data_IF_302006017218
#
_entry.id   IF_302006017218
#
_cell.length_a   1.000
_cell.length_b   1.000
_cell.length_c   1.000
_cell.angle_alpha   90.00
_cell.angle_beta   90.00
_cell.angle_gamma   90.00
#
_symmetry.space_group_name_H-M   'P 1'
#
loop_
_entity.id
_entity.type
_entity.pdbx_description
1 polymer ?
#
# COMPACT_ATOMS: atom_id res chain seq x y z
N UNK A 1 -5.56 8.40 -9.62
CA UNK A 1 -4.97 9.38 -8.39
C UNK A 1 -5.24 10.81 -8.07
N UNK A 2 -4.87 11.86 -8.77
CA UNK A 2 -5.06 13.28 -8.79
C UNK A 2 -6.40 13.44 -8.57
N UNK A 3 -7.34 12.80 -8.77
CA UNK A 3 -8.94 13.27 -8.54
C UNK A 3 -9.10 12.76 -7.30
N UNK A 4 -8.54 11.28 -6.90
CA UNK A 4 -9.00 11.09 -5.75
C UNK A 4 -8.78 11.64 -4.54
N UNK A 5 -7.09 12.05 -4.44
CA UNK A 5 -6.33 12.86 -3.55
C UNK A 5 -7.57 14.43 -3.49
N UNK A 6 -7.94 14.91 -4.37
CA UNK A 6 -8.47 16.12 -4.36
C UNK A 6 -10.01 15.79 -4.46
N UNK A 7 -10.61 14.74 -4.21
CA UNK A 7 -11.65 14.36 -3.45
C UNK A 7 -12.55 14.88 -2.51
N UNK A 8 -13.52 16.14 -2.51
CA UNK A 8 -14.10 16.56 -0.96
C UNK A 8 -14.56 15.91 -0.74
N UNK A 9 -15.11 14.43 -0.52
CA UNK A 9 -15.42 13.62 0.13
C UNK A 9 -14.55 13.08 0.86
N UNK A 10 -13.08 12.96 0.54
CA UNK A 10 -12.14 12.30 0.89
C UNK A 10 -11.94 12.16 2.74
N UNK A 11 -12.18 11.37 3.36
CA UNK A 11 -12.15 11.51 5.05
C UNK A 11 -10.95 12.09 5.00
N UNK A 12 -11.33 13.43 6.32
CA UNK A 12 -9.39 13.64 6.46
C UNK A 12 -8.52 12.65 6.86
N UNK A 13 -8.88 11.46 7.75
CA UNK A 13 -8.10 10.92 8.50
C UNK A 13 -7.10 10.23 7.04
N UNK A 14 -7.85 9.69 6.11
CA UNK A 14 -7.54 9.17 4.79
C UNK A 14 -6.41 10.32 3.47
N UNK A 15 -6.56 11.25 3.81
CA UNK A 15 -5.90 11.60 2.78
C UNK A 15 -3.98 12.02 2.82
N UNK A 16 -3.77 11.66 4.21
CA UNK A 16 -1.94 11.66 4.08
C UNK A 16 -1.99 10.43 3.67
N UNK A 17 -2.12 8.90 3.66
CA UNK A 17 -2.35 8.18 2.57
C UNK A 17 -2.50 8.29 1.22
N UNK A 18 -3.55 8.81 1.23
CA UNK A 18 -3.87 9.22 -0.61
C UNK A 18 -3.17 10.43 -0.75
N UNK A 19 -2.02 10.93 -0.40
CA UNK A 19 -1.30 12.32 -0.64
C UNK A 19 0.40 11.07 -1.34
N UNK A 20 0.23 10.36 -0.10
CA UNK A 20 1.50 9.13 -0.53
C UNK A 20 1.41 8.85 -1.29
N UNK A 21 0.45 7.97 -1.77
CA UNK A 21 0.15 7.17 -3.16
C UNK A 21 0.35 7.51 -3.91
N UNK A 22 -0.44 8.83 -4.41
CA UNK A 22 -0.53 9.87 -5.27
C UNK A 22 1.36 10.32 -5.43
N UNK A 23 1.98 10.87 -4.93
CA UNK A 23 3.38 10.88 -5.40
C UNK A 23 3.85 9.81 -5.42
N UNK A 24 3.63 8.59 -4.65
CA UNK A 24 4.29 7.05 -5.27
C UNK A 24 4.02 6.92 -6.48
N UNK A 25 2.92 7.08 -7.27
CA UNK A 25 2.39 6.83 -8.42
C UNK A 25 3.14 7.71 -9.37
N UNK A 26 3.19 9.21 -9.18
CA UNK A 26 4.12 10.34 -9.88
C UNK A 26 5.48 9.29 -10.39
N UNK A 27 6.29 9.05 -8.63
CA UNK A 27 7.00 8.17 -8.86
C UNK A 27 7.83 7.40 -9.91
N UNK A 28 6.54 6.50 -9.57
CA UNK A 28 6.68 5.17 -10.78
C UNK A 28 6.57 5.22 -12.24
N UNK A 29 5.53 6.25 -12.11
CA UNK A 29 5.61 6.90 -13.84
C UNK A 29 6.54 7.24 -14.26
N UNK A 30 7.27 8.51 -13.16
CA UNK A 30 8.69 9.06 -13.64
C UNK A 30 9.83 8.28 -13.73
N UNK A 31 10.14 7.07 -12.85
CA UNK A 31 10.75 5.99 -13.16
C UNK A 31 10.60 5.03 -14.78
N UNK A 32 9.77 4.98 -14.99
CA UNK A 32 8.96 4.00 -16.20
C UNK A 32 9.09 4.84 -17.25
N UNK A 33 8.89 5.79 -17.37
CA UNK A 33 9.64 7.49 -18.39
C UNK A 33 11.19 7.51 -18.51
N UNK A 34 11.60 7.52 -17.41
CA UNK A 34 13.25 7.20 -17.51
C UNK A 34 13.76 5.42 -18.01
N UNK A 35 12.80 4.78 -18.53
CA UNK A 35 13.18 3.69 -18.98
C UNK A 35 13.75 2.22 -17.79
N UNK A 36 13.39 3.29 -16.64
CA UNK A 36 14.51 2.10 -15.14
C UNK A 36 13.72 0.56 -15.15
N UNK A 37 12.14 0.28 -15.87
CA UNK A 37 11.41 -0.72 -15.46
C UNK A 37 11.92 -2.25 -17.04
N UNK A 38 11.59 -3.31 -16.97
CA UNK A 38 11.99 -4.11 -17.76
C UNK A 38 11.03 -4.06 -18.83
N UNK A 39 9.61 -3.54 -18.76
CA UNK A 39 8.88 -3.49 -20.00
C UNK A 39 7.84 -2.22 -19.79
N UNK A 40 8.42 -0.95 -20.19
CA UNK A 40 8.05 0.23 -20.30
C UNK A 40 5.90 0.46 -20.44
N UNK A 41 5.92 -0.16 -21.26
CA UNK A 41 4.47 -0.51 -22.23
C UNK A 41 3.10 -0.92 -20.46
N UNK A 42 4.01 -2.40 -20.31
CA UNK A 42 3.56 -3.09 -19.38
C UNK A 42 3.34 -2.29 -18.28
N UNK A 43 4.36 -1.04 -17.87
CA UNK A 43 4.05 -0.99 -16.22
C UNK A 43 3.04 0.38 -16.76
N UNK A 44 3.00 0.59 -18.05
CA UNK A 44 2.24 1.76 -18.11
C UNK A 44 0.74 1.32 -17.93
N UNK A 45 0.22 0.52 -18.84
CA UNK A 45 -1.06 0.22 -18.90
C UNK A 45 -1.32 -0.63 -18.18
N UNK A 46 -0.47 -1.65 -17.31
CA UNK A 46 -1.16 -3.27 -16.34
C UNK A 46 -0.36 -2.70 -14.85
N UNK A 47 0.60 -2.44 -14.67
CA UNK A 47 1.02 -2.44 -13.15
C UNK A 47 0.67 -1.47 -12.77
N UNK A 48 0.80 -0.33 -12.91
CA UNK A 48 0.84 1.19 -12.27
C UNK A 48 -1.03 0.96 -11.81
N UNK A 49 -1.34 1.00 -13.50
CA UNK A 49 -2.83 1.17 -12.86
C UNK A 49 -3.70 0.33 -12.35
N UNK A 50 -3.36 -1.44 -11.98
CA UNK A 50 -3.72 -2.05 -11.60
C UNK A 50 -3.77 -1.91 -9.94
N UNK A 51 -2.36 -1.89 -9.99
CA UNK A 51 -2.45 -1.76 -8.49
C UNK A 51 -2.80 -0.51 -7.99
N UNK A 52 -3.13 0.72 -8.41
CA UNK A 52 -3.78 1.86 -8.13
C UNK A 52 -5.59 1.44 -8.29
N UNK A 53 -6.18 0.33 -8.91
CA UNK A 53 -7.34 0.11 -8.36
C UNK A 53 -8.03 -0.79 -7.82
N UNK A 54 -6.68 -1.61 -6.77
CA UNK A 54 -6.95 -2.39 -5.54
C UNK A 54 -7.08 -1.12 -4.29
N UNK A 55 -6.19 -0.05 -4.31
CA UNK A 55 -6.83 1.34 -3.33
C UNK A 55 -8.30 1.49 -3.44
N UNK A 56 -8.57 2.02 -5.12
CA UNK A 56 -9.62 3.51 -5.23
C UNK A 56 -10.85 2.01 -5.40
N UNK A 57 -10.37 1.02 -5.50
CA UNK A 57 -11.87 0.34 -5.35
C UNK A 57 -12.24 -0.70 -4.06
N UNK A 58 -10.82 -0.47 -3.04
CA UNK A 58 -11.38 -0.62 -1.67
C UNK A 58 -11.74 0.62 -0.82
N UNK A 59 -11.80 2.10 -1.55
CA UNK A 59 -12.53 3.21 -0.80
C UNK A 59 -13.63 2.95 -1.59
N UNK A 60 -13.77 3.12 -2.76
CA UNK A 60 -15.26 3.01 -3.22
C UNK A 60 -16.25 1.98 -2.84
N UNK A 61 -15.96 1.01 -2.40
CA UNK A 61 -16.81 0.22 -1.61
C UNK A 61 -16.57 0.31 0.14
N UNK A 62 -15.83 1.29 0.75
CA UNK A 62 -15.92 1.63 1.66
C UNK A 62 -16.73 2.51 1.84
N UNK A 63 -16.65 3.42 0.68
CA UNK A 63 -18.10 4.74 0.68
C UNK A 63 -19.60 4.34 0.46
N UNK A 64 -19.48 2.84 -0.75
CA UNK A 64 -20.61 2.59 -1.00
C UNK A 64 -21.67 1.29 0.20
N UNK A 65 -20.77 0.24 0.81
CA UNK A 65 -21.21 -0.40 2.08
C UNK A 65 -20.66 -0.93 3.07
N UNK A 66 -19.14 -0.33 3.36
CA UNK A 66 -18.64 -0.74 3.85
C UNK A 66 -17.76 -2.39 3.66
N UNK A 67 -17.56 -2.82 2.42
CA UNK A 67 -17.42 -4.09 2.51
C UNK A 67 -15.95 -4.06 1.65
N UNK A 68 -15.36 -3.81 2.46
CA UNK A 68 -13.64 -4.32 2.29
C UNK A 68 -13.32 -4.99 3.06
N UNK A 69 -12.02 -5.42 2.23
CA UNK A 69 -11.07 -6.36 3.33
C UNK A 69 -10.66 -5.90 4.63
N UNK A 70 -10.60 -6.98 6.00
CA UNK A 70 -10.30 -6.09 7.12
C UNK A 70 -9.22 -5.48 7.41
N UNK A 71 -8.22 -5.41 6.93
CA UNK A 71 -7.14 -4.85 6.91
C UNK A 71 -7.63 -3.00 6.02
N UNK A 72 -8.29 -2.70 5.03
CA UNK A 72 -8.01 -2.02 4.49
C UNK A 72 -9.71 -0.87 5.56
N UNK A 73 -10.59 -2.43 6.34
CA UNK A 73 -11.52 -1.83 6.87
C UNK A 73 -11.25 -0.64 8.25
N UNK A 74 -9.93 -1.51 8.96
CA UNK A 74 -9.39 -1.31 9.95
C UNK A 74 -8.61 0.52 9.81
N UNK A 75 -8.03 0.47 8.16
CA UNK A 75 -7.37 2.14 8.23
C UNK A 75 -8.25 2.91 7.47
N UNK A 76 -9.88 2.60 7.17
CA UNK A 76 -10.32 3.70 6.65
C UNK A 76 -11.38 3.90 7.97
N UNK A 77 -11.83 3.10 9.12
CA UNK A 77 -12.49 3.25 10.11
C UNK A 77 -11.70 4.19 11.43
N UNK A 78 -10.46 3.94 11.29
CA UNK A 78 -9.26 4.58 12.17
C UNK A 78 -9.16 6.02 12.48
N UNK A 79 -10.32 6.69 13.07
CA UNK A 79 -10.30 8.21 13.90
C UNK A 79 -8.42 8.49 14.34
N UNK A 80 -8.30 9.90 13.93
CA UNK A 80 -7.12 10.25 14.27
C UNK A 80 -7.24 10.81 15.89
N UNK A 81 -8.38 10.41 16.58
CA UNK A 81 -8.38 10.62 18.18
C UNK A 81 -7.68 9.17 18.80
N UNK A 82 -6.63 9.69 19.53
CA UNK A 82 -5.88 8.60 19.56
C UNK A 82 -5.00 7.63 19.38
N UNK A 83 -4.56 7.91 17.62
CA UNK A 83 -2.81 7.70 17.33
C UNK A 83 -2.57 8.58 16.29
N UNK A 84 -1.23 8.08 16.12
CA UNK A 84 -0.50 9.06 15.75
C UNK A 84 -0.45 9.16 13.72
N UNK A 85 -0.17 10.62 13.53
CA UNK A 85 0.26 10.57 12.08
C UNK A 85 0.78 9.45 11.32
N UNK A 86 2.02 9.09 12.05
CA UNK A 86 2.67 8.08 11.47
C UNK A 86 2.36 6.35 11.31
N UNK A 87 1.44 6.60 12.36
CA UNK A 87 0.25 5.00 12.95
C UNK A 87 -1.12 5.17 11.34
N UNK A 88 -1.61 6.57 10.96
CA UNK A 88 -2.13 6.66 10.00
C UNK A 88 -1.85 6.31 8.95
N UNK A 89 -0.77 7.24 8.47
CA UNK A 89 0.18 6.63 7.29
C UNK A 89 0.17 4.87 6.88
N UNK A 90 0.77 4.66 8.12
CA UNK A 90 1.21 2.89 7.99
C UNK A 90 0.12 2.14 7.32
N UNK A 91 -1.32 2.50 8.64
CA UNK A 91 -2.14 1.70 7.94
C UNK A 91 -2.83 1.44 6.57
N UNK A 92 -2.42 2.40 5.93
CA UNK A 92 -2.84 2.36 4.69
C UNK A 92 -1.88 1.78 3.98
N UNK A 93 -0.54 2.08 3.89
CA UNK A 93 0.88 1.27 3.66
C UNK A 93 0.98 -0.21 4.01
N UNK A 94 0.23 -0.77 5.02
CA UNK A 94 -0.05 -1.81 5.41
C UNK A 94 -1.31 -2.48 4.53
N UNK A 95 -2.48 -1.69 4.65
CA UNK A 95 -3.31 -2.37 3.96
C UNK A 95 -2.58 -2.82 2.44
N UNK A 96 -2.57 -1.32 1.49
CA UNK A 96 -2.13 -1.68 0.55
C UNK A 96 -0.61 -2.50 0.03
N UNK A 97 0.18 -2.68 1.21
CA UNK A 97 1.04 -3.78 0.42
C UNK A 97 0.86 -5.05 1.67
N UNK A 98 0.34 -5.48 2.75
CA UNK A 98 0.36 -6.77 2.99
C UNK A 98 -1.02 -7.46 2.22
N UNK A 99 -2.13 -6.68 2.11
CA UNK A 99 -3.24 -7.25 1.40
C UNK A 99 -2.88 -7.19 -0.28
N UNK A 100 -2.66 -5.94 -0.57
CA UNK A 100 -3.22 -5.78 -2.09
C UNK A 100 -2.11 -6.53 -3.08
N UNK A 101 -0.78 -6.30 -2.59
CA UNK A 101 0.28 -6.44 -3.21
C UNK A 101 0.41 -7.57 -3.95
N UNK A 102 0.05 -8.85 -2.83
CA UNK A 102 0.07 -9.61 -3.58
C UNK A 102 -0.65 -10.28 -4.62
N UNK A 103 -2.11 -10.12 -4.37
CA UNK A 103 -2.75 -10.40 -5.47
C UNK A 103 -2.73 -9.48 -6.81
N UNK A 104 -2.30 -8.23 -6.89
CA UNK A 104 -1.79 -7.57 -7.81
C UNK A 104 -0.62 -8.50 -8.74
N UNK A 105 0.57 -9.01 -7.59
CA UNK A 105 1.47 -9.30 -8.26
C UNK A 105 1.13 -11.40 -9.37
N UNK A 106 -0.30 -11.87 -8.70
CA UNK A 106 -0.57 -12.81 -9.35
C UNK A 106 -1.77 -12.41 -10.39
N UNK A 107 -1.88 -11.16 -10.44
CA UNK A 107 -2.87 -10.77 -11.88
C UNK A 107 -1.57 -10.62 -12.92
N UNK A 108 -0.54 -10.05 -12.58
CA UNK A 108 0.31 -9.79 -13.35
C UNK A 108 1.24 -10.79 -14.31
N UNK A 109 0.96 -11.80 -13.34
CA UNK A 109 1.89 -12.80 -13.41
C UNK A 109 2.92 -12.96 -14.16
N UNK A 110 3.60 -13.83 -14.74
CA UNK A 110 5.27 -14.22 -15.36
C UNK A 110 5.59 -12.71 -16.18
N UNK A 111 4.81 -11.89 -16.15
CA UNK A 111 5.77 -10.42 -16.84
C UNK A 111 5.82 -9.53 -15.96
N UNK A 112 5.49 -9.72 -14.46
CA UNK A 112 5.81 -8.55 -13.15
C UNK A 112 7.20 -9.71 -13.08
N UNK A 113 8.40 -9.01 -13.21
CA UNK A 113 9.52 -9.34 -12.60
C UNK A 113 10.00 -9.06 -11.20
N UNK A 114 11.02 -9.79 -10.50
CA UNK A 114 11.33 -10.10 -9.24
C UNK A 114 12.54 -8.59 -9.54
N UNK A 115 13.17 -8.67 -10.41
CA UNK A 115 13.94 -7.17 -10.43
C UNK A 115 13.16 -6.09 -10.41
N UNK A 116 12.50 -6.12 -11.41
CA UNK A 116 11.16 -4.72 -11.03
C UNK A 116 10.99 -4.61 -10.00
N UNK A 117 9.85 -5.87 -9.00
CA UNK A 117 10.13 -5.32 -7.96
C UNK A 117 10.63 -4.78 -6.70
N UNK A 118 12.01 -5.40 -7.21
CA UNK A 118 12.99 -4.78 -6.01
C UNK A 118 13.75 -3.36 -6.57
N UNK A 119 13.53 -3.50 -7.67
CA UNK A 119 13.66 -1.66 -8.41
C UNK A 119 12.11 -0.67 -7.53
N UNK A 120 11.24 -1.11 -7.45
CA UNK A 120 10.34 -0.32 -7.31
C UNK A 120 11.02 0.38 -5.47
N UNK A 121 11.42 -0.56 -4.64
CA UNK A 121 12.15 -0.49 -3.55
C UNK A 121 12.76 0.82 -3.91
N UNK A 122 13.65 1.12 -4.66
CA UNK A 122 14.59 2.07 -4.79
C UNK A 122 13.79 3.35 -5.22
N UNK A 123 12.93 3.09 -6.26
CA UNK A 123 11.97 4.29 -6.53
C UNK A 123 11.49 4.83 -5.48
N UNK A 124 10.45 3.92 -3.93
CA UNK A 124 10.01 4.60 -3.30
C UNK A 124 11.15 5.22 -2.28
N UNK A 125 12.33 4.32 -1.96
CA UNK A 125 13.61 5.66 -1.59
C UNK A 125 14.03 6.76 -1.92
N UNK A 126 14.12 6.63 -3.53
CA UNK A 126 14.59 7.94 -3.67
C UNK A 126 13.54 8.71 -4.68
N UNK A 127 13.05 8.42 -5.24
CA UNK A 127 11.72 9.38 -5.53
C UNK A 127 10.31 9.68 -4.92
N UNK A 128 10.05 8.66 -4.34
CA UNK A 128 8.63 8.86 -3.29
C UNK A 128 8.75 9.52 -2.22
N UNK A 129 9.07 8.74 -1.09
CA UNK A 129 9.63 9.11 0.01
C UNK A 129 10.27 10.88 0.05
N UNK A 130 11.36 10.78 -0.55
CA UNK A 130 11.91 12.45 -0.20
C UNK A 130 10.88 13.76 -0.46
N UNK A 131 10.42 13.54 -1.58
CA UNK A 131 9.40 14.13 -2.22
C UNK A 131 7.68 14.37 -1.25
N UNK A 132 7.67 13.27 -0.64
CA UNK A 132 6.19 13.32 -0.03
C UNK A 132 5.95 13.47 1.04
N UNK A 133 7.11 12.67 2.07
CA UNK A 133 7.23 12.65 3.45
C UNK A 133 7.21 14.02 4.21
N UNK A 134 7.92 15.10 3.68
CA UNK A 134 8.13 16.80 3.71
C UNK A 134 6.83 17.26 3.97
N UNK A 135 6.07 16.79 2.20
CA UNK A 135 4.71 17.48 1.90
C UNK A 135 3.58 17.11 2.91
N UNK A 136 3.56 15.96 3.25
CA UNK A 136 2.62 15.50 4.66
C UNK A 136 3.08 16.10 5.86
N UNK A 137 4.25 16.64 6.07
CA UNK A 137 4.82 16.62 7.60
C UNK A 137 4.53 18.24 7.36
N UNK A 138 4.48 19.12 6.03
CA UNK A 138 3.85 20.81 6.35
C UNK A 138 2.69 21.06 6.06
N UNK A 139 1.56 19.94 5.45
CA UNK A 139 0.18 20.29 4.74
C UNK A 139 -0.71 19.48 5.33
N UNK A 140 -0.47 18.39 6.34
CA UNK A 140 -1.56 17.13 6.93
C UNK A 140 -1.06 16.87 8.49
N UNK A 141 0.37 16.93 8.38
CA UNK A 141 0.55 16.05 9.58
C UNK A 141 2.13 16.40 10.24
N UNK A 142 2.34 17.25 10.81
CA UNK A 142 3.57 18.52 11.28
C UNK A 142 3.94 17.35 12.32
N UNK A 143 3.53 16.02 12.84
CA UNK A 143 4.10 14.86 14.05
C UNK A 143 4.33 14.18 12.90
N UNK A 144 4.24 14.05 11.47
CA UNK A 144 4.88 12.49 11.40
C UNK A 144 6.48 12.53 11.39
N UNK A 145 6.70 10.86 11.89
CA UNK A 145 8.48 10.71 12.56
C UNK A 145 8.56 11.34 13.75
N UNK A 146 8.28 12.31 14.38
CA UNK A 146 8.47 13.01 15.59
C UNK A 146 7.95 12.17 16.77
N UNK A 147 7.22 10.98 16.19
CA UNK A 147 6.40 10.09 17.66
C UNK A 147 7.84 8.71 18.10
N UNK A 148 7.67 8.58 19.26
CA UNK A 148 8.81 7.22 19.47
C UNK A 148 7.50 6.15 19.01
N UNK A 149 7.55 5.58 18.08
CA UNK A 149 7.58 4.07 17.50
C UNK A 149 8.09 3.13 18.48
N UNK A 150 7.24 1.72 19.06
CA UNK A 150 8.65 0.64 20.23
C UNK A 150 9.63 0.08 19.35
N UNK A 151 10.01 -0.42 19.89
CA UNK A 151 11.68 -1.12 19.51
C UNK A 151 10.87 -1.99 18.82
N UNK A 152 9.61 -3.04 19.00
CA UNK A 152 9.60 -4.08 18.52
C UNK A 152 8.58 -3.64 17.46
N UNK A 153 8.05 -2.20 16.80
CA UNK A 153 7.04 -2.56 15.53
C UNK A 153 8.26 -2.23 14.49
N UNK A 154 7.21 -3.29 13.86
CA UNK A 154 7.54 -3.61 12.73
C UNK A 154 7.10 -2.13 11.31
N UNK A 155 8.21 -1.75 11.09
CA UNK A 155 8.26 -0.80 9.99
C UNK A 155 8.82 -0.49 8.88
N UNK A 156 9.17 -2.21 8.83
CA UNK A 156 10.05 -3.02 7.17
C UNK A 156 8.87 -2.49 6.24
N UNK A 157 8.97 -1.63 5.66
CA UNK A 157 7.79 -1.52 4.07
C UNK A 157 8.76 -2.66 3.49
N UNK A 158 9.82 -2.84 3.25
CA UNK A 158 10.83 -3.85 2.23
C UNK A 158 10.45 -5.05 2.50
N UNK A 159 10.95 -5.38 3.92
CA UNK A 159 10.33 -6.53 4.13
C UNK A 159 9.46 -7.00 3.89
N UNK A 160 7.66 -6.19 4.36
CA UNK A 160 6.31 -6.30 4.15
C UNK A 160 6.34 -6.77 2.32
N UNK A 161 7.19 -6.00 1.17
CA UNK A 161 6.98 -6.12 0.22
C UNK A 161 7.58 -7.33 -0.40
N UNK A 162 8.78 -8.23 0.08
CA UNK A 162 9.48 -9.36 -0.39
C UNK A 162 8.57 -10.12 0.51
N UNK A 163 7.36 -10.21 1.52
CA UNK A 163 6.52 -11.23 2.31
C UNK A 163 5.69 -11.68 0.96
N UNK A 164 5.35 -9.74 0.55
CA UNK A 164 3.92 -10.00 -0.32
C UNK A 164 4.15 -10.88 -2.02
N UNK A 165 5.64 -10.83 -2.59
CA UNK A 165 6.04 -11.60 -3.52
C UNK A 165 6.17 -12.41 -3.09
N UNK A 166 6.73 -13.50 -2.50
CA UNK A 166 6.19 -15.08 -2.13
C UNK A 166 4.94 -14.99 -2.14
N UNK A 167 3.91 -14.23 -1.51
CA UNK A 167 2.36 -14.64 -1.33
C UNK A 167 2.21 -14.88 -2.52
N UNK A 168 2.21 -13.65 -3.30
CA UNK A 168 1.82 -13.70 -5.06
C UNK A 168 2.37 -14.58 -5.51
N UNK A 169 3.83 -15.07 -5.32
CA UNK A 169 4.03 -16.62 -6.29
C UNK A 169 3.54 -17.93 -5.81
N UNK A 170 3.19 -17.53 -4.46
CA UNK A 170 2.51 -19.17 -4.10
C UNK A 170 0.43 -19.10 -4.38
N UNK A 171 0.27 -17.78 -4.89
CA UNK A 171 -0.96 -17.41 -5.24
C UNK A 171 -1.24 -18.36 -6.76
N UNK A 172 0.07 -17.58 -7.31
CA UNK A 172 -0.02 -18.27 -8.99
C UNK A 172 0.29 -19.67 -9.04
N UNK A 173 0.75 -20.49 -8.12
CA UNK A 173 1.49 -21.90 -7.94
C UNK A 173 0.35 -22.50 -7.42
N UNK A 174 -0.61 -22.02 -6.78
CA UNK A 174 -2.10 -22.92 -6.48
C UNK A 174 -2.37 -24.17 -7.47
N UNK A 175 -2.36 -25.31 -6.66
CA UNK A 175 -2.64 -26.44 -7.45
C UNK A 175 -4.39 -26.25 -7.59
N UNK A 176 -5.49 -25.37 -7.46
CA UNK A 176 -6.53 -25.52 -7.42
C UNK A 176 -6.90 -24.29 -6.51
N UNK A 177 -8.40 -23.91 -6.83
CA UNK A 177 -8.99 -23.04 -6.44
C UNK A 177 -9.11 -22.78 -5.18
N UNK A 178 -9.30 -23.78 -4.28
CA UNK A 178 -9.23 -24.34 -2.98
C UNK A 178 -8.15 -23.73 -2.42
N UNK A 179 -7.08 -24.42 -2.86
CA UNK A 179 -5.69 -23.93 -2.60
C UNK A 179 -5.38 -22.51 -2.51
N UNK A 180 -5.69 -21.97 -3.43
CA UNK A 180 -5.86 -20.69 -3.62
C UNK A 180 -6.42 -19.52 -2.80
N UNK A 181 -7.96 -20.06 -2.34
CA UNK A 181 -8.55 -19.37 -1.70
C UNK A 181 -7.89 -19.11 -0.17
N UNK A 182 -7.49 -20.62 0.03
CA UNK A 182 -6.93 -20.55 1.56
C UNK A 182 -5.80 -19.35 1.64
N UNK A 183 -4.87 -19.75 0.54
CA UNK A 183 -3.43 -18.72 0.82
C UNK A 183 -3.96 -17.21 0.54
N UNK A 184 -4.98 -16.86 0.11
CA UNK A 184 -6.02 -15.82 0.32
C UNK A 184 -6.35 -15.15 1.22
N UNK A 185 -7.05 -16.06 1.82
CA UNK A 185 -7.62 -16.01 3.27
C UNK A 185 -6.44 -15.39 4.46
N UNK A 186 -5.29 -16.33 4.49
CA UNK A 186 -4.24 -16.10 4.90
C UNK A 186 -3.30 -14.98 4.85
N UNK A 187 -3.20 -14.08 3.41
CA UNK A 187 -2.70 -13.29 3.29
C UNK A 187 -3.63 -12.28 4.21
N UNK A 188 -5.04 -12.31 3.68
CA UNK A 188 -5.55 -10.90 4.81
C UNK A 188 -5.71 -11.18 5.81
N UNK A 189 -5.85 -12.40 6.71
CA UNK A 189 -5.56 -12.33 8.04
C UNK A 189 -4.03 -11.92 8.31
N UNK A 190 -3.31 -11.63 7.83
CA UNK A 190 -2.04 -11.64 7.90
C UNK A 190 -2.12 -9.85 7.80
N UNK A 191 -2.35 -9.47 7.05
CA UNK A 191 -2.41 -7.59 6.51
C UNK A 191 -3.28 -7.20 7.89
N UNK A 192 -4.47 -8.10 8.21
CA UNK A 192 -5.42 -7.94 9.36
C UNK A 192 -4.44 -7.44 10.60
N UNK A 193 -3.44 -8.34 10.84
CA UNK A 193 -2.80 -8.96 12.41
C UNK A 193 -1.93 -7.12 12.58
N UNK A 194 -0.67 -7.24 10.78
CA UNK A 194 -0.34 -6.05 10.76
C UNK A 194 -1.14 -4.60 11.36
N UNK A 195 -2.27 -4.46 11.02
CA UNK A 195 -2.66 -3.34 11.13
C UNK A 195 -3.30 -3.10 12.47
N UNK A 196 -3.77 -4.30 13.22
CA UNK A 196 -3.92 -4.73 15.07
C UNK A 196 -2.45 -3.94 15.20
N UNK A 197 -1.83 -4.23 14.72
CA UNK A 197 -0.11 -4.16 15.40
C UNK A 197 0.14 -2.51 15.42
N UNK A 198 -0.26 -2.10 14.79
CA UNK A 198 0.03 -0.60 14.12
C UNK A 198 -0.70 0.13 14.86
N UNK A 199 -2.19 -0.28 15.25
CA UNK A 199 -2.61 0.55 16.04
C UNK A 199 -2.08 0.48 17.98
N UNK A 200 -1.54 -0.58 18.22
CA UNK A 200 -1.07 -0.67 19.24
C UNK A 200 0.84 -0.10 19.65
N UNK A 201 1.28 0.57 18.22
CA UNK A 201 2.34 1.17 18.52
C UNK A 201 2.08 2.01 19.73
N UNK A 202 1.39 2.69 20.16
CA UNK A 202 1.47 3.73 21.36
C UNK A 202 0.17 4.03 22.28
N UNK A 203 -0.05 2.45 22.31
CA UNK A 203 -1.19 2.09 23.00
C UNK A 203 -0.59 1.63 24.51
#
# INVERSE_FOLDING_TARGET
MTAHYRDPALAPQNRPFALLYLRTTEGMRDANAAGEFSAPEFWDRSVIPTFADYYLDAYAAWQRDGAVDPAWRVAFETLPAGITCTQLIYLGISAHINNDLAFMIEDMGPGYLYADHKHVDEVLAVRARPVVYPEIQRDLCPGLFGETVPPTADVDIFGWREVAWRQGQALAGAPDRAARDAIAGQIRDHAHDRAREIIAWHR
#
